data_IF_354125753910
#
_entry.id   IF_354125753910
#
_cell.length_a   1.000
_cell.length_b   1.000
_cell.length_c   1.000
_cell.angle_alpha   90.00
_cell.angle_beta   90.00
_cell.angle_gamma   90.00
#
_symmetry.space_group_name_H-M   'P 1'
#
loop_
_entity.id
_entity.type
_entity.pdbx_description
1 polymer ?
#
# COMPACT_ATOMS: atom_id res chain seq x y z
N UNK A 1 -16.92 14.02 -7.13
CA UNK A 1 -15.70 13.12 -6.45
C UNK A 1 -17.02 12.59 -5.39
N UNK A 2 -17.06 13.49 -4.22
CA UNK A 2 -17.98 13.07 -3.10
C UNK A 2 -18.86 12.11 -3.13
N UNK A 3 -20.24 12.69 -3.90
CA UNK A 3 -21.08 11.99 -4.20
C UNK A 3 -21.08 10.22 -4.91
N UNK A 4 -20.04 10.33 -6.00
CA UNK A 4 -19.72 9.04 -5.89
C UNK A 4 -19.32 7.70 -4.97
N UNK A 5 -18.38 9.23 -3.92
CA UNK A 5 -18.00 8.27 -3.31
C UNK A 5 -19.07 7.71 -2.36
N UNK A 6 -19.93 8.28 -1.91
CA UNK A 6 -21.47 8.01 -0.71
C UNK A 6 -21.66 6.88 -1.32
N UNK A 7 -22.26 7.24 -2.68
CA UNK A 7 -22.59 6.39 -3.65
C UNK A 7 -21.87 4.89 -3.30
N UNK A 8 -21.01 4.93 -3.25
CA UNK A 8 -19.49 3.24 -3.63
C UNK A 8 -20.48 2.90 -1.90
N UNK A 9 -20.11 3.68 -1.05
CA UNK A 9 -20.34 3.38 0.16
C UNK A 9 -22.00 2.49 0.78
N UNK A 10 -22.48 3.17 0.36
CA UNK A 10 -23.82 3.22 0.60
C UNK A 10 -24.29 1.53 -0.40
N UNK A 11 -23.77 1.61 -1.69
CA UNK A 11 -23.92 0.37 -2.14
C UNK A 11 -23.49 -1.16 -1.82
N UNK A 12 -21.79 -0.80 -0.87
CA UNK A 12 -21.35 -1.67 -0.55
C UNK A 12 -22.09 -1.78 0.67
N UNK A 13 -22.55 -0.64 2.01
CA UNK A 13 -23.30 -1.78 2.91
C UNK A 13 -24.90 -2.25 2.51
N UNK A 14 -25.38 -1.92 1.31
CA UNK A 14 -26.69 -3.00 1.11
C UNK A 14 -25.88 -4.28 0.64
N UNK A 15 -25.31 -4.03 -0.17
CA UNK A 15 -24.45 -5.52 -0.60
C UNK A 15 -23.64 -6.83 0.41
N UNK A 16 -23.20 -5.96 1.48
CA UNK A 16 -22.47 -6.63 2.69
C UNK A 16 -23.07 -6.66 3.92
N UNK A 17 -24.24 -6.40 3.81
CA UNK A 17 -25.58 -6.23 4.77
C UNK A 17 -25.35 -7.18 5.41
N UNK A 18 -24.47 -7.25 7.28
CA UNK A 18 -24.40 -8.74 7.99
C UNK A 18 -23.35 -9.35 7.83
N UNK A 19 -22.91 -9.07 6.97
CA UNK A 19 -21.34 -9.51 6.52
C UNK A 19 -19.91 -9.02 6.76
N UNK A 20 -19.19 -8.67 7.99
CA UNK A 20 -18.83 -7.33 7.84
C UNK A 20 -16.93 -8.29 7.42
N UNK A 21 -17.00 -9.35 7.58
CA UNK A 21 -15.91 -9.83 7.19
C UNK A 21 -15.59 -10.34 6.09
N UNK A 22 -16.83 -10.84 5.32
CA UNK A 22 -16.34 -10.60 3.61
C UNK A 22 -16.22 -9.48 3.20
N UNK A 23 -16.93 -8.04 3.75
CA UNK A 23 -17.15 -6.87 3.58
C UNK A 23 -15.30 -6.36 3.53
N UNK A 24 -14.70 -6.77 4.88
CA UNK A 24 -13.72 -5.94 4.93
C UNK A 24 -12.29 -6.77 4.29
N UNK A 25 -12.58 -8.24 3.49
CA UNK A 25 -12.19 -8.76 2.65
C UNK A 25 -11.95 -7.86 1.35
N UNK A 26 -12.80 -7.45 0.80
CA UNK A 26 -13.20 -7.34 -0.47
C UNK A 26 -12.62 -5.40 -0.44
N UNK A 27 -13.19 -5.33 0.53
CA UNK A 27 -12.14 -3.83 0.48
C UNK A 27 -10.75 -4.02 0.40
N UNK A 28 -10.05 -4.44 1.58
CA UNK A 28 -8.58 -5.08 1.13
C UNK A 28 -7.94 -5.30 0.23
N UNK A 29 -9.50 -6.05 -0.69
CA UNK A 29 -8.22 -6.56 -2.07
C UNK A 29 -8.40 -5.13 -2.99
N UNK A 30 -9.56 -4.36 -3.09
CA UNK A 30 -8.76 -2.65 -3.31
C UNK A 30 -8.01 -1.99 -2.76
N UNK A 31 -8.10 -1.88 -1.41
CA UNK A 31 -7.50 -0.40 -0.93
C UNK A 31 -5.30 -1.11 -1.16
N UNK A 32 -5.16 -2.00 -2.12
CA UNK A 32 -3.88 -2.20 -2.12
C UNK A 32 -3.46 -1.70 -3.15
N UNK A 33 -4.47 -1.21 -4.26
CA UNK A 33 -4.70 -0.74 -5.26
C UNK A 33 -3.68 0.63 -5.42
N UNK A 34 -4.38 1.43 -4.84
CA UNK A 34 -3.51 2.71 -4.75
C UNK A 34 -1.73 2.78 -4.83
N UNK A 35 -1.15 2.11 -3.44
CA UNK A 35 -0.11 1.74 -3.64
C UNK A 35 0.64 1.77 -4.67
N UNK A 36 0.31 0.32 -4.70
CA UNK A 36 0.94 -0.17 -6.41
C UNK A 36 1.14 0.25 -7.17
N UNK A 37 -0.21 1.27 -7.76
CA UNK A 37 -0.01 2.33 -8.60
C UNK A 37 0.82 3.39 -8.79
N UNK A 38 0.96 4.14 -7.65
CA UNK A 38 1.97 4.80 -7.02
C UNK A 38 3.46 4.32 -7.12
N UNK A 39 3.56 3.06 -6.73
CA UNK A 39 5.34 2.10 -6.67
C UNK A 39 5.28 2.18 -8.17
N UNK A 40 4.11 1.91 -9.64
CA UNK A 40 4.17 1.22 -10.74
C UNK A 40 4.68 2.59 -11.58
N UNK A 41 3.95 3.59 -11.19
CA UNK A 41 4.55 5.13 -12.00
C UNK A 41 5.56 5.89 -11.64
N UNK A 42 5.97 6.00 -10.40
CA UNK A 42 6.86 6.54 -9.85
C UNK A 42 8.19 5.83 -10.39
N UNK A 43 7.88 4.33 -10.76
CA UNK A 43 9.69 3.59 -11.15
C UNK A 43 9.46 3.90 -12.81
N UNK A 44 8.28 3.92 -13.33
CA UNK A 44 8.06 4.08 -14.65
C UNK A 44 8.56 5.57 -14.95
N UNK A 45 8.48 6.57 -14.23
CA UNK A 45 9.05 7.83 -14.70
C UNK A 45 10.44 7.88 -14.23
N UNK A 46 10.73 7.13 -13.41
CA UNK A 46 12.31 7.00 -12.77
C UNK A 46 12.88 6.38 -14.20
N UNK A 47 12.65 5.03 -15.06
CA UNK A 47 13.07 4.47 -15.77
C UNK A 47 13.27 5.79 -16.99
N UNK A 48 12.13 6.51 -17.04
CA UNK A 48 11.95 7.37 -18.31
C UNK A 48 13.37 8.59 -17.99
N UNK A 49 14.10 8.72 -16.48
CA UNK A 49 14.23 10.14 -16.61
C UNK A 49 13.45 10.89 -15.86
N UNK A 50 11.97 11.17 -15.84
CA UNK A 50 11.34 12.08 -15.42
C UNK A 50 11.85 12.47 -14.26
N UNK A 51 11.50 11.91 -13.54
CA UNK A 51 12.05 11.50 -11.90
C UNK A 51 13.34 10.77 -11.41
N UNK A 52 13.87 12.01 -10.22
CA UNK A 52 15.33 11.27 -9.77
C UNK A 52 14.38 10.92 -8.33
N UNK A 53 14.97 9.76 -8.49
CA UNK A 53 14.70 8.76 -7.10
C UNK A 53 14.59 9.38 -5.68
N UNK A 54 13.23 10.06 -5.32
CA UNK A 54 12.99 9.88 -3.59
C UNK A 54 12.67 8.37 -3.53
N UNK A 55 13.70 7.39 -2.97
CA UNK A 55 13.62 6.24 -3.05
C UNK A 55 12.98 5.78 -1.30
N UNK A 56 12.90 7.02 -0.82
CA UNK A 56 12.12 6.96 0.62
C UNK A 56 10.76 6.65 0.29
N UNK A 57 10.24 7.55 -0.62
CA UNK A 57 8.55 7.86 -0.94
C UNK A 57 8.08 6.34 -1.59
N UNK A 58 9.08 5.61 -2.16
CA UNK A 58 8.79 4.71 -3.33
C UNK A 58 8.33 3.69 -2.32
N UNK A 59 9.72 3.57 -1.38
CA UNK A 59 9.73 2.51 -0.30
C UNK A 59 8.64 2.90 1.26
N UNK A 60 8.09 3.97 1.13
CA UNK A 60 6.49 4.22 2.30
C UNK A 60 5.39 3.38 1.32
N UNK A 61 5.41 3.64 -0.07
CA UNK A 61 4.58 3.25 -0.65
C UNK A 61 4.09 1.71 -0.59
N UNK A 62 5.19 0.93 -0.63
CA UNK A 62 5.80 -0.10 -0.91
C UNK A 62 5.82 -0.84 0.49
N UNK A 63 5.82 -0.79 1.69
CA UNK A 63 5.18 -0.65 2.62
C UNK A 63 4.02 -0.75 3.26
N UNK A 64 3.58 0.50 2.76
CA UNK A 64 1.95 0.54 2.79
C UNK A 64 1.11 -0.67 2.35
N UNK A 65 1.51 -1.31 1.07
CA UNK A 65 0.94 -1.81 0.29
C UNK A 65 1.08 -3.29 1.19
N UNK A 66 2.25 -3.23 1.20
CA UNK A 66 2.88 -4.79 2.59
C UNK A 66 2.03 -4.84 3.86
N UNK A 67 1.75 -4.14 4.40
CA UNK A 67 0.46 -4.05 5.31
C UNK A 67 -0.69 -4.60 5.18
N UNK A 68 -1.45 -3.52 3.62
CA UNK A 68 -2.09 -4.01 3.64
C UNK A 68 -2.57 -5.24 2.73
N UNK A 69 -1.70 -6.06 2.64
CA UNK A 69 -1.57 -7.56 2.25
C UNK A 69 -1.44 -8.43 3.50
N UNK A 70 -1.18 -8.07 4.50
CA UNK A 70 -1.13 -8.27 6.16
C UNK A 70 -2.96 -8.50 6.39
N UNK A 71 -3.45 -7.09 6.36
CA UNK A 71 -4.69 -7.30 6.79
C UNK A 71 -5.71 -7.82 6.12
N UNK A 72 -5.34 -7.89 4.30
CA UNK A 72 -6.15 -8.92 3.39
C UNK A 72 -6.05 -10.21 4.08
N UNK A 73 -4.56 -10.77 4.48
CA UNK A 73 -4.46 -12.01 4.80
C UNK A 73 -5.03 -12.70 5.72
N UNK A 74 -5.41 -11.53 7.15
CA UNK A 74 -5.90 -11.51 8.27
C UNK A 74 -7.45 -11.97 8.04
N UNK A 75 -8.49 -10.94 7.13
CA UNK A 75 -9.64 -11.33 6.36
C UNK A 75 -9.60 -12.35 5.88
N UNK A 76 -9.18 -12.82 4.94
CA UNK A 76 -8.68 -14.01 5.07
C UNK A 76 -8.86 -15.57 5.43
N UNK A 77 -8.11 -15.33 6.82
CA UNK A 77 -8.09 -16.46 7.62
C UNK A 77 -9.26 -16.67 8.41
N UNK A 78 -10.14 -15.26 8.27
CA UNK A 78 -11.52 -14.98 9.09
C UNK A 78 -12.56 -15.45 8.20
N UNK A 79 -12.32 -16.01 6.40
CA UNK A 79 -12.80 -16.58 5.95
C UNK A 79 -14.32 -15.96 4.49
N UNK A 80 -13.25 -14.32 4.85
CA UNK A 80 -13.87 -13.28 4.06
C UNK A 80 -14.11 -13.54 2.78
N UNK A 81 -12.90 -14.49 2.35
CA UNK A 81 -12.69 -14.99 0.62
C UNK A 81 -14.07 -16.43 -0.07
N UNK A 82 -14.58 -16.72 1.41
CA UNK A 82 -15.34 -18.03 0.82
C UNK A 82 -16.33 -18.31 0.03
N UNK A 83 -16.88 -16.87 -0.78
CA UNK A 83 -17.69 -17.05 -1.38
C UNK A 83 -17.08 -16.77 -2.94
N UNK A 84 -17.42 -17.25 -3.96
CA UNK A 84 -16.81 -17.16 -4.81
C UNK A 84 -17.24 -15.70 -6.15
N UNK A 85 -18.08 -15.40 -5.97
CA UNK A 85 -18.59 -14.37 -6.50
C UNK A 85 -18.00 -12.82 -5.57
N UNK A 86 -17.63 -12.80 -4.40
CA UNK A 86 -17.22 -12.27 -3.73
C UNK A 86 -15.77 -11.42 -4.15
N UNK A 87 -15.01 -13.13 -4.32
CA UNK A 87 -13.48 -12.82 -5.05
C UNK A 87 -13.66 -12.58 -6.86
N UNK A 88 -14.64 -12.70 -7.53
CA UNK A 88 -14.53 -11.98 -8.76
C UNK A 88 -14.73 -10.85 -8.64
N UNK A 89 -15.98 -10.24 -7.72
CA UNK A 89 -16.35 -8.73 -7.85
C UNK A 89 -15.26 -7.83 -7.63
N UNK A 90 -14.24 -8.28 -6.46
CA UNK A 90 -13.19 -7.89 -5.68
C UNK A 90 -12.11 -7.57 -6.57
N UNK A 91 -11.52 -8.70 -7.32
CA UNK A 91 -10.85 -8.84 -8.21
C UNK A 91 -10.90 -7.97 -9.34
N UNK A 92 -11.72 -8.42 -9.92
CA UNK A 92 -11.95 -7.50 -11.00
C UNK A 92 -12.16 -6.07 -11.37
N UNK A 93 -13.03 -5.18 -9.85
CA UNK A 93 -12.77 -4.25 -9.47
C UNK A 93 -11.73 -3.33 -8.75
N UNK A 94 -11.12 -4.51 -8.21
CA UNK A 94 -9.61 -4.07 -7.55
C UNK A 94 -8.64 -3.41 -9.38
N UNK A 95 -8.70 -4.38 -10.32
CA UNK A 95 -7.93 -4.07 -11.51
C UNK A 95 -8.79 -3.09 -12.24
N UNK A 96 -9.52 -2.83 -12.54
CA UNK A 96 -10.30 -1.53 -12.75
C UNK A 96 -9.89 -0.21 -11.92
N UNK A 97 -10.29 -0.29 -10.57
CA UNK A 97 -9.39 0.75 -9.94
C UNK A 97 -8.07 0.88 -10.00
N UNK A 98 -7.45 0.04 -10.27
CA UNK A 98 -5.75 0.18 -10.39
C UNK A 98 -5.97 1.30 -11.72
N UNK A 99 -6.21 0.81 -12.72
CA UNK A 99 -6.41 1.56 -14.16
C UNK A 99 -6.75 2.67 -14.18
N UNK A 100 -7.64 2.91 -13.30
CA UNK A 100 -8.62 4.58 -13.19
C UNK A 100 -7.41 5.35 -12.16
N UNK A 101 -6.33 4.73 -10.84
CA UNK A 101 -5.06 5.51 -10.24
C UNK A 101 -4.53 5.36 -10.88
N UNK A 102 -3.66 4.93 -12.32
CA UNK A 102 -2.94 4.90 -13.20
C UNK A 102 -3.22 6.43 -13.74
N UNK A 103 -4.45 6.19 -14.42
CA UNK A 103 -4.74 7.57 -14.93
C UNK A 103 -4.56 8.73 -14.29
N UNK A 104 -4.76 8.73 -12.91
CA UNK A 104 -5.34 9.53 -11.96
C UNK A 104 -4.15 10.13 -11.54
N UNK A 105 -3.24 9.47 -11.31
CA UNK A 105 -2.11 9.57 -11.06
C UNK A 105 -1.04 10.54 -12.18
N UNK A 106 -0.77 10.09 -13.37
CA UNK A 106 -0.30 10.61 -14.34
C UNK A 106 -1.13 11.98 -14.65
N UNK A 107 -2.18 12.25 -14.76
CA UNK A 107 -2.92 13.82 -14.80
C UNK A 107 -2.85 14.58 -13.46
N UNK A 108 -3.02 13.82 -12.30
CA UNK A 108 -3.01 14.51 -10.99
C UNK A 108 -2.49 14.28 -10.19
N UNK A 109 -1.28 13.81 -9.61
CA UNK A 109 -0.89 13.23 -8.77
C UNK A 109 -1.84 13.55 -7.13
N UNK A 110 -1.92 15.02 -6.78
CA UNK A 110 -3.00 15.60 -5.60
C UNK A 110 -4.39 15.07 -5.65
N UNK A 111 -4.84 14.67 -6.55
CA UNK A 111 -6.56 13.92 -6.89
C UNK A 111 -6.38 12.96 -6.67
N UNK A 112 -5.51 11.58 -7.01
CA UNK A 112 -4.88 10.43 -6.48
C UNK A 112 -4.79 10.27 -5.06
N UNK A 113 -4.19 11.23 -4.40
CA UNK A 113 -3.49 10.98 -3.14
C UNK A 113 -4.71 11.61 -1.94
N UNK A 114 -5.70 12.65 -2.45
CA UNK A 114 -6.60 13.16 -2.13
C UNK A 114 -7.83 11.56 -1.78
N UNK A 115 -8.27 10.93 -2.90
CA UNK A 115 -8.85 9.69 -3.28
C UNK A 115 -7.89 8.86 -2.46
N UNK A 116 -7.15 8.40 -2.16
CA UNK A 116 -7.36 7.42 -1.05
C UNK A 116 -6.86 7.57 0.17
N UNK A 117 -6.53 9.22 0.43
CA UNK A 117 -6.76 10.13 1.86
C UNK A 117 -8.63 9.46 2.20
N UNK A 118 -9.12 9.73 1.54
CA UNK A 118 -10.69 9.59 1.67
C UNK A 118 -11.27 7.99 1.65
N UNK A 119 -10.41 7.13 1.45
CA UNK A 119 -10.82 5.78 1.15
C UNK A 119 -10.30 5.15 2.85
N UNK A 120 -8.60 5.59 2.70
CA UNK A 120 -8.19 5.03 4.21
C UNK A 120 -8.99 5.86 5.48
N UNK A 121 -9.77 6.66 5.20
CA UNK A 121 -10.29 7.67 6.18
C UNK A 121 -11.77 6.96 6.55
N UNK A 122 -12.23 6.65 5.26
CA UNK A 122 -13.86 5.84 5.68
C UNK A 122 -13.21 4.14 5.91
N UNK A 123 -11.90 3.39 5.87
CA UNK A 123 -11.65 2.07 6.33
C UNK A 123 -11.63 2.20 7.75
N UNK A 124 -11.07 3.42 8.27
CA UNK A 124 -10.81 4.00 9.94
C UNK A 124 -11.87 4.07 10.67
N UNK A 125 -13.10 4.78 9.92
CA UNK A 125 -14.60 5.04 10.47
C UNK A 125 -15.07 3.37 10.77
N UNK A 126 -15.02 2.91 9.52
CA UNK A 126 -15.63 0.99 9.37
C UNK A 126 -14.95 -0.10 10.14
N UNK A 127 -13.57 0.17 10.59
CA UNK A 127 -13.11 -0.48 11.70
C UNK A 127 -13.22 -0.35 12.77
N UNK A 128 -13.44 0.99 13.10
CA UNK A 128 -13.48 1.51 14.64
C UNK A 128 -15.18 1.23 14.80
N UNK A 129 -16.21 1.30 13.98
CA UNK A 129 -17.42 1.13 14.22
C UNK A 129 -17.48 -0.72 14.69
N UNK A 130 -16.86 -1.32 13.73
CA UNK A 130 -16.64 -2.79 13.92
C UNK A 130 -16.49 -3.32 15.20
N UNK A 131 -15.49 -2.63 15.45
CA UNK A 131 -14.52 -3.55 17.00
C UNK A 131 -15.02 -2.76 17.95
N UNK A 132 -15.38 -1.84 17.85
CA UNK A 132 -16.39 -1.35 18.89
C UNK A 132 -17.58 -1.70 19.21
N UNK A 133 -18.52 -1.87 18.45
CA UNK A 133 -19.61 -2.76 18.52
C UNK A 133 -19.94 -4.16 18.12
N UNK A 134 -18.84 -4.64 18.57
CA UNK A 134 -18.54 -6.26 18.76
C UNK A 134 -17.38 -6.61 19.63
N UNK A 135 -17.01 -5.72 20.64
CA UNK A 135 -16.19 -5.88 21.75
C UNK A 135 -16.46 -6.61 22.48
N UNK A 136 -17.53 -6.91 22.90
CA UNK A 136 -17.81 -8.32 23.84
C UNK A 136 -17.35 -10.02 23.12
N UNK A 137 -17.71 -9.52 21.80
CA UNK A 137 -17.35 -10.84 21.15
C UNK A 137 -16.04 -10.79 20.88
N UNK A 138 -15.17 -9.66 19.95
CA UNK A 138 -13.89 -10.05 19.25
C UNK A 138 -12.94 -10.54 20.80
N UNK A 139 -12.79 -9.70 21.99
CA UNK A 139 -12.33 -9.86 23.09
C UNK A 139 -12.17 -11.08 23.43
N UNK A 140 -13.26 -12.40 23.34
CA UNK A 140 -13.22 -13.47 23.19
C UNK A 140 -12.64 -14.57 22.56
N UNK A 141 -12.30 -14.32 20.81
CA UNK A 141 -12.07 -14.85 19.99
C UNK A 141 -10.84 -14.91 20.46
N UNK A 142 -10.32 -16.51 19.71
CA UNK A 142 -9.15 -16.58 19.80
C UNK A 142 -7.73 -15.96 18.59
N UNK A 143 -7.10 -15.15 18.47
CA UNK A 143 -6.32 -14.93 17.24
C UNK A 143 -6.27 -16.31 16.03
N UNK A 144 -6.11 -16.00 15.18
CA UNK A 144 -5.93 -16.54 13.85
C UNK A 144 -4.48 -16.26 13.71
N UNK A 145 -3.77 -17.33 13.16
CA UNK A 145 -1.93 -17.90 12.60
C UNK A 145 -1.81 -16.43 11.81
N UNK A 146 -2.69 -15.82 11.01
CA UNK A 146 -2.00 -14.57 10.74
C UNK A 146 -2.31 -12.78 11.18
N UNK A 147 -3.39 -13.28 11.92
CA UNK A 147 -3.25 -12.48 13.13
C UNK A 147 -2.26 -12.27 14.11
N UNK A 148 -1.98 -14.02 14.80
CA UNK A 148 -0.93 -13.21 15.53
C UNK A 148 0.67 -13.40 14.51
N UNK A 149 0.94 -13.51 13.53
CA UNK A 149 2.44 -13.03 12.70
C UNK A 149 2.11 -11.32 12.38
N UNK A 150 0.82 -11.00 12.22
CA UNK A 150 0.60 -9.49 12.05
C UNK A 150 1.41 -8.72 13.46
N UNK A 151 0.62 -9.07 14.34
CA UNK A 151 0.43 -8.75 15.92
C UNK A 151 0.71 -9.40 16.97
N UNK A 152 2.14 -9.70 17.00
CA UNK A 152 2.82 -10.84 18.16
C UNK A 152 2.03 -11.13 19.54
N UNK A 153 2.21 -9.40 19.76
CA UNK A 153 1.07 -9.23 21.51
C UNK A 153 0.11 -9.17 21.53
N UNK A 154 -0.97 -9.14 20.33
CA UNK A 154 -2.42 -9.23 20.64
C UNK A 154 -2.61 -10.44 21.29
N UNK A 155 -3.80 -10.24 22.16
CA UNK A 155 -4.67 -11.24 23.31
C UNK A 155 -5.90 -11.62 22.77
N UNK A 156 -6.46 -11.05 21.22
CA UNK A 156 -7.49 -11.15 21.29
C UNK A 156 -8.00 -10.48 19.93
N UNK A 157 -8.77 -10.72 19.12
CA UNK A 157 -9.02 -10.50 17.93
C UNK A 157 -9.34 -8.64 18.10
N UNK A 158 -10.20 -8.06 19.12
CA UNK A 158 -10.42 -6.75 19.39
C UNK A 158 -9.19 -6.05 19.20
N UNK A 159 -7.41 -6.46 19.62
CA UNK A 159 -6.72 -5.57 19.39
C UNK A 159 -6.17 -5.65 17.89
N UNK A 160 -6.17 -6.92 17.40
CA UNK A 160 -6.03 -7.16 15.93
C UNK A 160 -6.41 -6.10 15.47
N UNK A 161 -7.94 -6.07 15.36
CA UNK A 161 -9.12 -5.10 14.61
C UNK A 161 -8.98 -3.24 14.90
N UNK A 162 -8.58 -3.09 16.05
CA UNK A 162 -7.86 -1.97 16.47
C UNK A 162 -6.41 -1.64 15.76
N UNK A 163 -5.78 -2.17 15.47
CA UNK A 163 -4.25 -2.40 15.01
C UNK A 163 -4.42 -1.97 13.73
N UNK A 164 -5.41 -2.38 12.84
CA UNK A 164 -5.81 -2.25 11.57
C UNK A 164 -6.28 -0.72 11.77
N UNK A 165 -7.22 -0.10 12.32
CA UNK A 165 -7.65 0.83 12.25
C UNK A 165 -6.63 1.77 12.40
N UNK A 166 -6.23 1.54 13.39
CA UNK A 166 -4.95 2.43 13.76
C UNK A 166 -3.56 2.61 13.03
N UNK A 167 -3.37 2.16 11.88
CA UNK A 167 -2.47 1.37 10.34
C UNK A 167 -3.39 2.31 9.53
N UNK A 168 -4.84 2.18 9.03
CA UNK A 168 -5.61 2.68 8.27
C UNK A 168 -5.42 4.73 8.92
N UNK A 169 -4.90 5.15 9.84
CA UNK A 169 -5.31 6.32 10.28
C UNK A 169 -3.77 7.05 9.73
N UNK A 170 -2.61 6.30 9.89
CA UNK A 170 -1.25 6.32 9.70
C UNK A 170 -1.36 6.50 7.76
N UNK A 171 -1.93 5.56 7.36
CA UNK A 171 -1.81 5.69 5.90
C UNK A 171 -2.55 6.73 5.23
N UNK A 172 -3.63 7.05 5.71
CA UNK A 172 -4.98 8.47 5.56
C UNK A 172 -3.55 9.25 6.05
N UNK A 173 -3.02 9.92 7.08
CA UNK A 173 -1.87 10.65 8.17
C UNK A 173 -0.97 10.82 6.31
N UNK A 174 -0.60 9.84 5.86
CA UNK A 174 0.51 9.94 5.19
C UNK A 174 0.21 10.40 4.00
N UNK A 175 -0.73 10.03 3.20
CA UNK A 175 -1.45 10.79 1.93
C UNK A 175 -2.03 11.78 1.61
N UNK A 176 -2.15 12.29 3.18
CA UNK A 176 -2.65 13.67 3.26
C UNK A 176 -1.18 14.95 3.35
N UNK A 177 0.27 14.20 4.09
CA UNK A 177 1.04 14.90 3.85
C UNK A 177 1.50 14.96 2.81
N UNK A 178 1.72 13.56 2.26
CA UNK A 178 2.67 13.71 0.73
C UNK A 178 1.40 14.65 -0.39
N UNK A 179 0.18 14.73 -0.17
CA UNK A 179 -0.20 15.48 -1.15
C UNK A 179 -0.22 16.89 -0.89
N UNK A 180 0.47 17.88 0.30
CA UNK A 180 1.22 18.89 0.72
C UNK A 180 2.69 18.99 0.61
N UNK A 181 2.88 18.19 0.00
CA UNK A 181 4.35 18.39 -0.70
C UNK A 181 4.63 19.12 -1.48
N UNK A 182 5.15 20.22 -1.70
CA UNK A 182 5.20 21.05 -3.34
C UNK A 182 6.10 20.09 -4.51
N UNK A 183 5.12 20.67 -5.60
CA UNK A 183 5.49 19.51 -6.78
C UNK A 183 6.93 19.55 -7.36
N UNK A 184 8.18 20.40 -6.68
CA UNK A 184 9.18 20.61 -6.92
C UNK A 184 10.36 19.61 -5.56
N UNK A 185 9.53 19.23 -5.05
CA UNK A 185 10.13 17.79 -3.96
C UNK A 185 9.69 16.73 -4.89
N UNK A 186 9.28 16.25 -5.59
CA UNK A 186 9.47 15.53 -6.54
C UNK A 186 9.98 16.13 -7.77
N UNK A 187 10.58 16.78 -7.96
CA UNK A 187 11.68 16.84 -8.91
C UNK A 187 12.85 17.82 -8.82
N UNK A 188 13.14 17.66 -7.34
CA UNK A 188 14.74 18.22 -7.23
C UNK A 188 15.28 17.90 -5.67
N UNK A 189 15.24 16.68 -5.51
CA UNK A 189 16.32 16.35 -4.45
C UNK A 189 17.62 16.05 -5.22
N UNK A 190 18.44 16.71 -5.36
CA UNK A 190 19.68 15.78 -5.90
C UNK A 190 20.70 15.97 -5.20
N UNK A 191 21.14 15.14 -4.84
CA UNK A 191 22.00 15.13 -3.50
C UNK A 191 23.34 14.76 -4.76
N UNK A 192 23.12 15.01 -6.15
CA UNK A 192 24.71 14.48 -7.21
C UNK A 192 25.11 15.42 -7.55
N UNK A 193 24.86 16.62 -7.43
CA UNK A 193 25.75 18.36 -7.66
C UNK A 193 26.80 18.31 -7.19
N UNK A 194 26.85 17.77 -6.13
CA UNK A 194 28.52 17.74 -5.01
C UNK A 194 29.66 16.69 -5.85
N UNK A 195 28.82 15.48 -6.71
CA UNK A 195 30.27 14.47 -7.33
C UNK A 195 30.19 15.49 -9.11
N UNK A 196 32.04 15.32 -9.22
CA UNK A 196 31.97 15.80 -10.12
C UNK A 196 32.29 14.80 -11.63
N UNK A 197 30.99 14.44 -12.06
CA UNK A 197 30.68 12.97 -12.86
C UNK A 197 31.18 13.00 -13.66
N UNK A 198 32.14 13.86 -14.39
CA UNK A 198 33.50 13.58 -15.29
C UNK A 198 34.58 13.39 -14.64
N UNK A 199 34.85 13.97 -13.41
CA UNK A 199 36.19 12.87 -12.92
C UNK A 199 35.37 11.23 -11.79
N UNK A 200 34.24 11.25 -11.89
CA UNK A 200 34.11 9.71 -11.41
C UNK A 200 33.87 8.99 -12.76
N UNK A 201 33.14 9.21 -14.26
CA UNK A 201 33.69 8.46 -15.18
C UNK A 201 34.60 8.13 -15.75
N UNK A 202 35.56 9.19 -15.58
CA UNK A 202 37.37 9.06 -15.78
C UNK A 202 37.58 8.19 -14.82
N UNK A 203 37.87 8.32 -13.37
CA UNK A 203 38.32 7.20 -12.89
C UNK A 203 37.92 5.69 -13.45
N UNK A 204 36.16 5.57 -13.60
CA UNK A 204 35.72 4.74 -13.97
C UNK A 204 36.32 3.63 -15.04
N UNK A 205 36.21 4.94 -16.41
CA UNK A 205 36.70 4.38 -17.55
C UNK A 205 38.47 3.68 -17.44
N UNK A 206 39.20 4.36 -16.39
CA UNK A 206 40.75 4.01 -16.33
C UNK A 206 41.09 3.23 -14.89
N UNK A 207 39.98 2.27 -14.66
CA UNK A 207 39.94 1.05 -13.73
C UNK A 207 40.16 0.17 -14.58
N UNK A 208 41.58 -0.42 -14.51
CA UNK A 208 41.85 -1.78 -14.96
C UNK A 208 40.54 -2.66 -14.10
N UNK A 209 39.42 -3.34 -15.20
CA UNK A 209 39.04 -4.57 -15.06
C UNK A 209 40.03 -6.04 -14.62
N UNK A 210 39.88 -5.66 -13.61
CA UNK A 210 41.40 -7.31 -12.97
C UNK A 210 39.82 -8.12 -12.91
N UNK A 211 39.97 -9.24 -14.29
CA UNK A 211 39.53 -10.09 -14.50
C UNK A 211 40.18 -11.16 -13.65
N UNK A 212 39.42 -11.75 -12.26
CA UNK A 212 39.74 -12.40 -11.52
C UNK A 212 40.01 -14.21 -11.96
N UNK A 213 41.32 -13.97 -12.47
CA UNK A 213 41.89 -15.27 -12.96
C UNK A 213 42.98 -15.40 -11.68
N UNK A 214 42.04 -15.82 -10.40
CA UNK A 214 42.83 -16.56 -9.16
C UNK A 214 41.93 -17.04 -8.43
N UNK A 215 41.82 -18.00 -9.09
CA UNK A 215 40.95 -19.24 -8.03
C UNK A 215 41.03 -20.86 -9.33
N UNK A 216 42.26 -21.12 -9.73
CA UNK A 216 42.33 -22.54 -10.63
C UNK A 216 43.57 -23.22 -10.43
N UNK A 217 44.27 -22.93 -8.90
CA UNK A 217 45.61 -23.69 -9.05
C UNK A 217 45.24 -23.52 -7.57
N UNK A 218 44.83 -24.96 -6.81
CA UNK A 218 44.85 -25.21 -5.74
C UNK A 218 43.74 -26.48 -5.74
N UNK A 219 43.75 -27.29 -6.39
CA UNK A 219 43.30 -29.11 -6.04
C UNK A 219 44.31 -29.80 -7.26
N UNK A 220 45.36 -30.33 -6.49
CA UNK A 220 46.46 -31.59 -6.35
C UNK A 220 46.52 -31.47 -5.00
#
# INVERSE_FOLDING_TARGET
MLVSYYAICHILDVIFKDKPIDRFWFLETIARMPYFSYVAILHMYETLGWWELDSKLKRKHYLEEENEVHHLKIMESLGGNSKWWNRFIARHGAMAYYGVLLILFMTSPRLAYLSSELLEMHAVDTYTEFYESNASILKNLPLTEEAMKYKPDAWNLYEVFKSIAEDEYKHASNMKYIKKLPNKNIENTNPINSINYNELMTKLITCPMKCKEENSKKID
#
